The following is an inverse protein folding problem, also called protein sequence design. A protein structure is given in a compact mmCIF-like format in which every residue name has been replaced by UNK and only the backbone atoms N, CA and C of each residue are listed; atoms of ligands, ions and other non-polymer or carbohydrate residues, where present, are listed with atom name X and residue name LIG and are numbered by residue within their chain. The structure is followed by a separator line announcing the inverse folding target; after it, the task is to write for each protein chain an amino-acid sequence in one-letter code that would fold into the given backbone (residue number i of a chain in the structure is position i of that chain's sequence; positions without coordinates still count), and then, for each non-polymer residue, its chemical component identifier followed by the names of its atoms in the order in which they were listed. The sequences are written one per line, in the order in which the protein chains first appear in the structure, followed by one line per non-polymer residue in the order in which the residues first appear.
data_IF_341050758160
#
_entry.id   IF_341050758160
#
_cell.length_a   1.000
_cell.length_b   1.000
_cell.length_c   1.000
_cell.angle_alpha   90.00
_cell.angle_beta   90.00
_cell.angle_gamma   90.00
#
_symmetry.space_group_name_H-M   'P 1'
#
loop_
_entity.id
_entity.type
_entity.pdbx_description
1 polymer ?
#
# COMPACT_ATOMS: atom_id res chain seq x y z
N UNK A 1 10.12 -3.19 -15.45
CA UNK A 1 11.56 -3.78 -14.35
C UNK A 1 11.65 -3.01 -13.35
N UNK A 2 11.73 -1.44 -13.46
CA UNK A 2 11.63 -0.61 -12.23
C UNK A 2 9.99 -1.32 -11.21
N UNK A 3 8.95 -1.43 -11.50
CA UNK A 3 7.92 -1.98 -10.82
C UNK A 3 7.90 -3.44 -9.85
N UNK A 4 8.82 -4.23 -10.36
CA UNK A 4 8.98 -5.43 -9.25
C UNK A 4 9.74 -4.97 -8.29
N UNK A 5 10.80 -4.22 -8.47
CA UNK A 5 11.04 -3.33 -7.03
C UNK A 5 10.17 -2.99 -6.24
N UNK A 6 8.83 -2.58 -6.62
CA UNK A 6 8.17 -2.40 -5.32
C UNK A 6 7.57 -3.07 -4.94
N UNK A 7 7.39 -4.24 -5.56
CA UNK A 7 6.76 -5.99 -4.79
C UNK A 7 8.30 -6.18 -3.35
N UNK A 8 9.64 -6.11 -3.85
CA UNK A 8 10.28 -6.41 -2.39
C UNK A 8 9.97 -5.24 -1.42
N UNK A 9 8.92 -4.15 -1.57
CA UNK A 9 8.97 -3.44 -0.56
C UNK A 9 8.00 -4.34 0.55
N UNK A 10 6.63 -4.79 0.29
CA UNK A 10 5.99 -6.15 1.08
C UNK A 10 7.35 -7.11 1.88
N UNK A 11 8.51 -7.86 1.04
CA UNK A 11 8.72 -8.84 1.26
C UNK A 11 10.09 -8.12 2.37
N UNK A 12 10.69 -7.24 2.46
CA UNK A 12 11.58 -6.79 3.31
C UNK A 12 10.78 -6.66 4.73
N UNK A 13 9.13 -5.63 4.39
CA UNK A 13 7.89 -5.35 5.25
C UNK A 13 8.03 -6.77 6.60
N UNK A 14 7.79 -7.55 5.29
CA UNK A 14 7.75 -8.95 6.05
C UNK A 14 8.60 -9.63 7.15
N UNK A 15 9.76 -9.68 6.25
CA UNK A 15 10.86 -9.45 7.00
C UNK A 15 11.02 -8.92 8.13
N UNK A 16 11.04 -8.09 8.66
CA UNK A 16 11.77 -6.56 9.44
C UNK A 16 9.82 -7.41 10.63
N UNK A 17 8.77 -7.67 10.02
CA UNK A 17 7.50 -7.71 11.36
C UNK A 17 8.26 -9.12 11.53
N UNK A 18 8.85 -9.95 11.10
CA UNK A 18 9.18 -11.11 11.94
C UNK A 18 10.17 -11.05 12.56
N UNK A 19 11.22 -10.02 12.74
CA UNK A 19 12.53 -9.97 13.35
C UNK A 19 12.03 -8.92 15.23
N UNK A 20 10.80 -8.22 14.78
CA UNK A 20 10.30 -6.83 15.21
C UNK A 20 9.14 -7.34 16.06
N UNK A 21 8.63 -8.52 16.33
CA UNK A 21 7.61 -9.27 16.93
C UNK A 21 7.09 -8.52 18.11
N UNK A 22 7.62 -8.37 19.10
CA UNK A 22 7.38 -7.57 20.50
C UNK A 22 7.63 -6.01 20.15
N UNK A 23 7.91 -5.28 19.39
CA UNK A 23 8.14 -4.19 19.28
C UNK A 23 6.96 -3.69 18.85
N UNK A 24 6.37 -4.77 17.71
CA UNK A 24 5.05 -4.51 16.27
C UNK A 24 3.85 -4.41 17.71
N UNK A 25 3.64 -5.16 18.31
CA UNK A 25 2.48 -5.48 19.33
C UNK A 25 2.23 -3.76 19.90
N UNK A 26 3.58 -3.09 20.74
CA UNK A 26 3.10 -1.68 20.74
C UNK A 26 2.92 -0.72 19.83
N UNK A 27 3.70 -0.92 18.96
CA UNK A 27 3.70 0.03 17.75
C UNK A 27 3.17 0.36 16.72
N UNK A 28 1.90 -1.03 16.75
CA UNK A 28 1.15 -1.11 15.10
C UNK A 28 -0.06 -0.10 15.03
N UNK A 29 -0.26 0.56 16.05
CA UNK A 29 -0.90 2.18 16.15
C UNK A 29 -0.12 2.79 15.05
N UNK A 30 1.18 2.84 14.92
CA UNK A 30 1.73 4.03 14.04
C UNK A 30 2.44 3.28 13.05
N UNK A 31 2.41 1.77 13.16
CA UNK A 31 2.53 1.20 11.35
C UNK A 31 1.18 1.16 10.83
N UNK A 32 -0.11 1.49 11.28
CA UNK A 32 -1.39 1.03 10.51
C UNK A 32 -1.25 2.96 10.42
N UNK A 33 -1.25 4.10 10.85
CA UNK A 33 -0.73 5.81 10.52
C UNK A 33 -0.21 5.55 9.24
N UNK A 34 1.15 5.08 9.56
CA UNK A 34 1.73 5.24 7.97
C UNK A 34 1.60 4.75 7.24
N UNK A 35 1.21 3.15 6.76
CA UNK A 35 0.02 2.47 5.84
C UNK A 35 -0.76 3.52 5.02
N UNK A 36 -1.83 4.09 6.19
CA UNK A 36 -2.50 5.14 5.85
C UNK A 36 -2.16 5.76 5.17
N UNK A 37 -1.57 6.70 5.62
CA UNK A 37 -0.52 7.86 5.28
C UNK A 37 -0.54 7.71 3.77
N UNK A 38 0.83 6.50 3.65
CA UNK A 38 0.98 6.25 2.15
C UNK A 38 0.21 5.76 1.37
N UNK A 39 -0.70 5.41 1.57
CA UNK A 39 -1.75 4.79 0.85
C UNK A 39 -2.60 6.11 0.07
N UNK A 40 -2.92 7.06 1.10
CA UNK A 40 -3.62 8.41 0.66
C UNK A 40 -2.24 8.79 -0.56
N UNK A 41 -1.14 9.13 -0.15
CA UNK A 41 -0.38 9.98 -1.20
C UNK A 41 0.15 9.05 -2.25
N UNK A 42 -0.53 7.53 -2.16
CA UNK A 42 -0.29 6.77 -2.99
C UNK A 42 -1.36 7.15 -4.18
N UNK A 43 -2.39 7.01 -4.01
CA UNK A 43 -3.70 7.27 -4.43
C UNK A 43 -3.61 8.46 -5.10
N UNK A 44 -3.16 9.72 -3.83
CA UNK A 44 -2.95 11.40 -5.15
C UNK A 44 -2.11 10.75 -5.93
N UNK A 45 -0.89 10.28 -5.75
CA UNK A 45 0.19 10.34 -6.83
C UNK A 45 -0.07 9.64 -8.47
N UNK A 46 -0.77 8.59 -7.98
CA UNK A 46 -1.92 7.64 -9.23
C UNK A 46 -2.24 8.64 -9.86
N UNK A 47 -3.58 9.44 -9.37
CA UNK A 47 -4.38 9.86 -9.74
C UNK A 47 -4.23 11.60 -10.29
N UNK A 48 -3.13 12.03 -10.30
CA UNK A 48 -2.53 13.19 -10.25
C UNK A 48 -2.54 13.62 -11.81
N UNK A 49 -2.22 12.39 -12.86
CA UNK A 49 -2.38 12.91 -14.10
C UNK A 49 -3.50 12.61 -14.94
N UNK A 50 -4.36 11.83 -14.21
CA UNK A 50 -5.52 11.35 -14.47
C UNK A 50 -6.84 12.67 -14.80
N UNK A 51 -7.90 12.66 -15.62
CA UNK A 51 -9.06 13.57 -15.86
C UNK A 51 -9.61 13.62 -14.61
N UNK A 52 -9.83 15.01 -14.21
CA UNK A 52 -10.88 15.19 -13.45
C UNK A 52 -11.98 14.15 -12.87
N UNK A 53 -13.02 13.54 -13.36
CA UNK A 53 -14.11 12.84 -13.78
C UNK A 53 -13.15 11.35 -12.94
N UNK A 54 -12.04 10.72 -13.84
CA UNK A 54 -11.60 9.71 -13.44
C UNK A 54 -11.41 9.96 -11.67
N UNK A 55 -10.43 11.19 -11.59
CA UNK A 55 -10.41 11.58 -10.20
C UNK A 55 -10.92 11.33 -9.07
N UNK A 56 -12.37 11.63 -9.46
CA UNK A 56 -13.95 11.65 -8.59
C UNK A 56 -14.03 10.20 -8.53
N UNK A 57 -14.37 9.15 -9.60
CA UNK A 57 -14.36 7.95 -9.33
C UNK A 57 -13.13 7.12 -8.72
N UNK A 58 -11.76 7.49 -8.38
CA UNK A 58 -10.94 6.62 -7.84
C UNK A 58 -10.93 7.18 -6.62
N UNK A 59 -11.09 8.37 -6.08
CA UNK A 59 -11.21 9.23 -4.71
C UNK A 59 -12.58 7.83 -4.03
N UNK A 60 -13.76 8.06 -4.73
CA UNK A 60 -14.95 7.53 -4.65
C UNK A 60 -14.51 5.77 -3.87
N UNK A 61 -13.94 5.45 -4.80
CA UNK A 61 -13.18 3.78 -4.90
C UNK A 61 -12.44 3.38 -3.66
N UNK A 62 -11.37 4.75 -3.72
CA UNK A 62 -10.35 4.75 -2.49
C UNK A 62 -11.03 5.26 -0.86
N UNK A 63 -12.38 5.24 -0.96
CA UNK A 63 -12.83 5.87 -0.31
C UNK A 63 -13.84 4.80 0.33
N UNK A 64 -14.54 4.06 -0.23
CA UNK A 64 -15.09 2.70 -0.19
C UNK A 64 -14.19 1.26 0.53
N UNK A 65 -13.25 1.47 -0.52
CA UNK A 65 -12.10 0.76 0.03
C UNK A 65 -11.09 0.87 1.27
N UNK A 66 -11.30 1.54 1.57
CA UNK A 66 -10.46 2.35 3.23
C UNK A 66 -11.59 2.19 4.21
N UNK A 67 -13.17 2.43 3.86
CA UNK A 67 -14.29 1.91 4.77
C UNK A 67 -14.27 0.70 4.88
N UNK A 68 -13.92 -0.37 3.81
CA UNK A 68 -13.71 -2.15 4.29
C UNK A 68 -12.52 -2.09 4.77
N UNK A 69 -11.01 -1.83 4.49
CA UNK A 69 -10.46 -1.70 5.34
C UNK A 69 -10.27 -1.41 6.81
N UNK A 70 -11.15 -0.23 7.02
CA UNK A 70 -11.13 -0.03 8.67
C UNK A 70 -12.27 -1.54 9.36
N UNK A 71 -13.14 -1.71 8.45
CA UNK A 71 -14.15 -3.10 9.32
C UNK A 71 -13.43 -4.46 8.89
N UNK A 72 -12.33 -4.96 7.80
CA UNK A 72 -12.33 -6.39 7.83
C UNK A 72 -10.66 -6.38 7.64
N UNK A 73 -10.47 -7.01 9.26
CA UNK A 73 -9.11 -7.17 9.37
C UNK A 73 -8.95 -8.85 8.27
N UNK A 74 -8.69 -8.42 7.23
CA UNK A 74 -8.38 -9.74 6.41
C UNK A 74 -7.39 -9.74 5.61
N UNK A 75 -6.31 -10.95 6.24
CA UNK A 75 -4.89 -11.12 5.67
C UNK A 75 -5.14 -10.94 3.78
N UNK A 76 -6.13 -11.44 3.55
CA UNK A 76 -6.08 -11.94 2.12
C UNK A 76 -6.63 -10.38 1.01
N UNK A 77 -7.31 -9.90 2.25
CA UNK A 77 -8.12 -8.38 1.73
C UNK A 77 -7.00 -7.76 1.53
N UNK A 78 -6.24 -7.27 2.50
CA UNK A 78 -4.76 -6.56 2.37
C UNK A 78 -3.76 -6.60 1.33
N UNK A 79 -3.40 -8.04 1.14
CA UNK A 79 -2.86 -8.33 -0.30
C UNK A 79 -3.36 -7.91 -1.70
N UNK A 80 -4.94 -8.05 -1.58
CA UNK A 80 -5.68 -7.84 -2.65
C UNK A 80 -5.50 -5.99 -3.09
N UNK A 81 -5.43 -5.41 -1.99
CA UNK A 81 -5.21 -4.00 -1.97
C UNK A 81 -4.34 -3.80 -2.46
N UNK A 82 -3.35 -4.40 -2.08
CA UNK A 82 -1.22 -3.89 -2.82
C UNK A 82 -1.69 -4.02 -4.15
N UNK A 83 -2.10 -5.46 -4.56
CA UNK A 83 -1.90 -5.91 -5.99
C UNK A 83 -3.04 -5.09 -6.53
N UNK A 84 -3.90 -4.40 -6.14
CA UNK A 84 -5.05 -3.34 -7.02
C UNK A 84 -4.16 -2.20 -6.96
N UNK A 85 -3.09 -1.40 -6.12
CA UNK A 85 -2.44 -0.56 -6.15
C UNK A 85 -1.19 -0.30 -7.06
N UNK A 86 -0.69 -1.94 -7.72
CA UNK A 86 0.14 -2.22 -8.12
C UNK A 86 -0.40 -2.17 -10.04
N UNK A 87 -1.46 -2.37 -10.19
CA UNK A 87 -2.46 -2.96 -11.66
C UNK A 87 -1.39 -1.02 -12.21
N UNK A 88 -2.24 -0.15 -11.68
CA UNK A 88 -1.97 1.20 -12.24
C UNK A 88 -0.58 1.47 -13.09
N UNK A 89 0.23 1.03 -11.85
CA UNK A 89 1.74 1.52 -12.41
C UNK A 89 2.17 0.51 -13.92
N UNK A 90 1.97 -0.64 -14.24
CA UNK A 90 1.54 -1.43 -15.40
C UNK A 90 1.39 -0.58 -16.89
N UNK A 91 0.05 0.29 -16.18
CA UNK A 91 -0.17 1.17 -17.40
C UNK A 91 0.72 2.57 -17.37
N UNK A 92 1.21 2.71 -16.35
CA UNK A 92 1.86 4.30 -16.50
C UNK A 92 3.01 4.10 -17.58
N UNK A 93 3.43 5.48 -18.52
CA UNK A 93 4.39 5.54 -19.26
C UNK A 93 5.93 5.40 -18.69
N UNK A 94 6.74 5.11 -19.07
CA UNK A 94 8.36 4.86 -17.94
C UNK A 94 8.26 7.06 -18.15
N UNK A 95 8.10 7.43 -17.40
CA UNK A 95 8.22 8.82 -17.32
C UNK A 95 8.79 9.42 -15.71
N UNK A 96 9.10 10.63 -14.89
CA UNK A 96 9.06 10.54 -13.60
C UNK A 96 8.15 10.11 -13.05
N UNK A 97 7.04 9.78 -13.40
CA UNK A 97 5.77 9.68 -12.59
C UNK A 97 6.16 8.42 -11.97
N UNK A 98 6.62 7.10 -12.83
CA UNK A 98 7.16 5.89 -12.92
C UNK A 98 7.67 5.58 -11.74
N UNK A 99 8.49 6.17 -11.68
CA UNK A 99 9.08 6.40 -10.78
C UNK A 99 9.11 6.59 -8.96
N UNK A 100 8.57 7.64 -9.21
CA UNK A 100 7.73 8.32 -7.78
C UNK A 100 6.70 7.25 -7.38
N UNK A 101 5.79 6.65 -8.09
CA UNK A 101 4.89 5.95 -7.52
C UNK A 101 5.61 4.62 -7.41
N UNK A 102 6.51 3.95 -8.28
CA UNK A 102 7.10 3.00 -7.59
C UNK A 102 7.45 2.84 -6.58
N UNK A 103 8.61 3.94 -6.40
CA UNK A 103 9.15 4.25 -5.06
C UNK A 103 7.90 4.26 -3.51
N UNK A 104 7.22 4.55 -4.10
CA UNK A 104 6.29 4.90 -2.55
C UNK A 104 5.67 3.64 -2.34
N UNK A 105 5.17 2.72 -3.39
CA UNK A 105 5.01 1.94 -3.67
C UNK A 105 5.95 0.30 -3.06
N UNK A 106 6.85 1.13 -2.96
CA UNK A 106 7.92 -0.05 -2.37
C UNK A 106 7.35 0.47 -0.91
N UNK A 107 7.69 1.63 -0.21
CA UNK A 107 7.55 2.04 1.01
C UNK A 107 6.40 1.72 1.54
N UNK A 108 5.29 2.05 1.08
CA UNK A 108 3.85 1.52 1.24
C UNK A 108 3.45 -0.09 1.71
N UNK A 109 4.44 -0.90 0.61
CA UNK A 109 4.68 -2.03 1.01
C UNK A 109 5.59 -2.49 2.59
N UNK A 110 6.09 -1.99 3.03
CA UNK A 110 7.23 -2.16 4.41
C UNK A 110 6.14 -2.04 5.38
N UNK A 111 5.52 -1.13 5.55
CA UNK A 111 4.28 -1.28 7.15
C UNK A 111 3.46 -2.30 6.29
N UNK A 112 2.84 -2.34 5.29
CA UNK A 112 1.98 -3.17 5.21
C UNK A 112 2.43 -4.80 5.27
N UNK A 113 3.49 -5.16 4.71
CA UNK A 113 4.33 -6.67 4.73
C UNK A 113 4.27 -6.78 5.98
N UNK A 114 5.20 -5.64 7.09
CA UNK A 114 5.35 -5.65 8.90
C UNK A 114 3.63 -6.40 9.34
N UNK A 115 2.67 -5.13 9.16
CA UNK A 115 1.20 -5.73 9.29
C UNK A 115 0.42 -6.86 9.03
N UNK A 116 1.15 -7.65 7.87
CA UNK A 116 0.29 -9.06 7.28
C UNK A 116 1.24 -9.97 8.27
N UNK A 117 2.14 -9.95 8.37
CA UNK A 117 2.84 -11.08 9.18
C UNK A 117 2.25 -11.14 10.50
N UNK A 118 1.89 -9.87 11.76
CA UNK A 118 1.00 -9.72 12.61
C UNK A 118 -0.27 -10.34 12.78
N UNK A 119 -1.22 -10.18 11.63
CA UNK A 119 -2.17 -10.83 11.14
C UNK A 119 -2.63 -12.10 10.98
N UNK A 120 -1.23 -12.84 10.19
CA UNK A 120 -1.47 -13.99 10.27
C UNK A 120 -1.00 -15.00 11.82
N UNK A 121 -1.24 -14.23 12.48
CA UNK A 121 -0.62 -15.13 13.64
C UNK A 121 -2.22 -14.62 14.79
N UNK A 122 -3.10 -13.66 14.73
CA UNK A 122 -4.33 -13.14 15.34
C UNK A 122 -5.25 -14.12 14.90
#
# INVERSE_FOLDING_TARGET
MIQLLALLGIVVGYFIGSMTKDELRVGRKWFLLTKNILFWILIAAVTFPLNRFTILVIIGLGIGLFVLLHFQKSYWFEIFTYALMIIPTFTMDISTNILIVTSLLFLYGIPLGTLLHDTKRS
#
